data_IF_061038009664
#
_entry.id   IF_061038009664
#
_cell.length_a   1.000
_cell.length_b   1.000
_cell.length_c   1.000
_cell.angle_alpha   90.00
_cell.angle_beta   90.00
_cell.angle_gamma   90.00
#
_symmetry.space_group_name_H-M   'P 1'
#
loop_
_entity.id
_entity.type
_entity.pdbx_description
1 polymer ?
#
# COMPACT_ATOMS: atom_id res chain seq x y z
N UNK A 1 17.54 21.79 37.82
CA UNK A 1 17.93 22.17 36.41
C UNK A 1 17.90 20.78 35.89
N UNK A 2 16.93 19.80 35.37
CA UNK A 2 17.15 19.05 34.93
C UNK A 2 15.86 18.72 33.72
N UNK A 3 16.95 18.88 32.30
CA UNK A 3 15.98 19.08 31.03
C UNK A 3 15.44 17.64 30.84
N UNK A 4 13.95 17.11 31.05
CA UNK A 4 13.85 15.48 30.18
C UNK A 4 13.11 15.86 28.82
N UNK A 5 13.90 15.53 27.81
CA UNK A 5 13.33 15.77 26.40
C UNK A 5 12.71 14.62 26.58
N UNK A 6 11.47 14.42 26.06
CA UNK A 6 10.06 13.60 25.97
C UNK A 6 9.88 13.51 24.17
N UNK A 7 11.20 12.47 24.17
CA UNK A 7 11.30 12.41 22.72
C UNK A 7 10.72 10.81 22.26
N UNK A 8 10.23 10.16 23.01
CA UNK A 8 9.46 8.60 22.68
C UNK A 8 8.30 8.27 23.23
N UNK A 9 7.19 8.78 22.75
CA UNK A 9 5.78 8.15 22.82
C UNK A 9 5.40 8.29 21.55
N UNK A 10 5.90 6.74 21.17
CA UNK A 10 4.99 6.22 20.04
C UNK A 10 4.49 4.94 20.41
N UNK A 11 2.73 4.64 20.69
CA UNK A 11 2.35 3.76 20.80
C UNK A 11 2.02 3.12 19.24
N UNK A 12 2.66 1.98 18.91
CA UNK A 12 2.69 1.19 18.11
C UNK A 12 1.11 0.64 18.22
N UNK A 13 0.12 0.86 17.85
CA UNK A 13 -1.66 0.76 17.91
C UNK A 13 -1.40 -0.71 17.57
N UNK A 14 -1.31 -1.47 18.31
CA UNK A 14 -1.88 -2.83 17.76
C UNK A 14 -3.17 -3.12 17.98
N UNK A 15 -4.22 -2.79 16.70
CA UNK A 15 -5.58 -3.06 16.56
C UNK A 15 -5.03 -4.12 16.09
N UNK A 16 -5.15 -5.36 17.28
CA UNK A 16 -5.65 -6.37 16.94
C UNK A 16 -7.13 -6.90 17.16
N UNK A 17 -8.00 -6.22 16.20
CA UNK A 17 -9.37 -6.73 16.19
C UNK A 17 -9.90 -7.10 14.74
N UNK A 18 -9.63 -8.78 14.97
CA UNK A 18 -9.67 -9.67 13.40
C UNK A 18 -11.52 -9.85 14.03
N UNK A 19 -12.46 -9.31 13.26
CA UNK A 19 -13.49 -9.70 12.50
C UNK A 19 -14.73 -9.21 11.87
N UNK A 20 -14.31 -9.46 10.51
CA UNK A 20 -15.64 -9.82 9.88
C UNK A 20 -15.10 -10.42 8.25
N UNK A 21 -16.00 -11.50 8.64
CA UNK A 21 -15.86 -12.49 7.71
C UNK A 21 -16.80 -12.43 6.59
N UNK A 22 -15.90 -12.26 4.80
CA UNK A 22 -17.19 -12.28 3.79
C UNK A 22 -17.31 -10.86 2.86
N UNK A 23 -16.46 -10.90 1.93
CA UNK A 23 -16.82 -10.15 1.03
C UNK A 23 -15.71 -11.43 0.01
N UNK A 24 -16.23 -11.23 -1.36
CA UNK A 24 -15.41 -11.84 -2.27
C UNK A 24 -13.98 -11.70 -2.69
N UNK A 25 -13.27 -12.75 -2.99
CA UNK A 25 -12.01 -12.43 -3.20
C UNK A 25 -11.59 -11.65 -4.63
N UNK A 26 -12.06 -10.33 -4.25
CA UNK A 26 -11.24 -9.45 -4.89
C UNK A 26 -9.85 -9.08 -4.09
N UNK A 27 -8.61 -8.62 -4.57
CA UNK A 27 -7.08 -8.58 -3.89
C UNK A 27 -7.64 -7.26 -2.83
N UNK A 28 -7.71 -7.40 -1.80
CA UNK A 28 -7.96 -6.02 -0.97
C UNK A 28 -6.73 -5.62 -0.79
N UNK A 29 -6.75 -4.73 -1.32
CA UNK A 29 -5.79 -3.71 -1.36
C UNK A 29 -5.71 -2.64 -0.60
N UNK A 30 -5.25 -2.32 0.50
CA UNK A 30 -5.13 -1.18 1.66
C UNK A 30 -4.24 -0.21 1.30
N UNK A 31 -4.78 0.63 1.53
CA UNK A 31 -4.40 2.34 1.13
C UNK A 31 -3.26 2.58 1.96
N UNK A 32 -3.55 2.07 3.15
CA UNK A 32 -2.20 1.78 4.53
C UNK A 32 -1.26 1.04 4.18
N UNK A 33 -1.02 0.16 3.10
CA UNK A 33 -0.06 -0.33 2.88
C UNK A 33 1.34 0.10 1.87
N UNK A 34 2.58 -0.17 2.45
CA UNK A 34 3.56 0.34 1.61
C UNK A 34 3.77 -0.29 -0.08
N UNK A 35 3.94 0.65 -1.01
CA UNK A 35 4.07 0.52 -1.97
C UNK A 35 5.28 -0.92 -1.85
N UNK A 36 6.06 -0.70 -1.49
CA UNK A 36 7.07 -2.06 -1.22
C UNK A 36 6.30 -3.37 -0.75
N UNK A 37 5.39 -3.40 -0.23
CA UNK A 37 4.74 -4.71 0.28
C UNK A 37 3.42 -4.92 -0.66
N UNK A 38 2.88 -4.08 -1.32
CA UNK A 38 1.98 -4.13 -2.45
C UNK A 38 3.33 -4.94 -3.71
N UNK A 39 4.18 -4.21 -3.45
CA UNK A 39 5.00 -4.50 -4.79
C UNK A 39 5.82 -6.11 -4.68
N UNK A 40 5.90 -6.63 -3.23
CA UNK A 40 5.99 -8.23 -2.92
C UNK A 40 4.81 -9.29 -3.42
N UNK A 41 3.81 -8.37 -3.12
CA UNK A 41 3.06 -9.54 -3.36
C UNK A 41 3.10 -10.09 -4.95
N UNK A 42 3.23 -9.24 -5.81
CA UNK A 42 3.18 -9.17 -7.38
C UNK A 42 4.07 -8.18 -8.68
N UNK A 43 4.79 -8.82 -9.30
CA UNK A 43 5.51 -8.19 -9.93
C UNK A 43 4.40 -7.39 -11.25
N UNK A 44 2.93 -7.91 -11.24
CA UNK A 44 2.03 -7.16 -11.84
C UNK A 44 1.40 -6.27 -11.08
N UNK A 45 1.55 -5.77 -9.88
CA UNK A 45 0.64 -5.05 -8.74
C UNK A 45 1.86 -4.24 -9.09
N UNK A 46 2.92 -4.16 -9.16
CA UNK A 46 4.56 -3.26 -9.00
C UNK A 46 4.66 -2.55 -10.62
N UNK A 47 4.06 -3.35 -11.68
CA UNK A 47 3.72 -3.15 -12.75
C UNK A 47 2.84 -2.37 -13.07
N UNK A 48 1.75 -2.06 -12.41
CA UNK A 48 0.29 -1.51 -12.26
C UNK A 48 0.85 -0.04 -11.68
N UNK A 49 1.84 0.07 -10.58
CA UNK A 49 2.26 1.27 -9.81
C UNK A 49 2.66 2.27 -11.01
N UNK A 50 3.78 1.47 -11.52
CA UNK A 50 4.29 2.02 -12.27
C UNK A 50 4.25 2.83 -13.49
N UNK A 51 3.10 2.45 -13.61
CA UNK A 51 1.94 2.80 -14.94
C UNK A 51 1.15 4.01 -14.80
N UNK A 52 0.93 4.23 -13.40
CA UNK A 52 0.71 5.62 -12.39
C UNK A 52 1.66 6.37 -12.16
N UNK A 53 2.41 6.18 -12.61
CA UNK A 53 3.74 7.45 -12.25
C UNK A 53 4.13 7.36 -10.40
N UNK A 54 3.90 6.05 -10.05
CA UNK A 54 4.44 5.50 -8.76
C UNK A 54 5.23 4.68 -8.93
N UNK A 55 6.58 5.10 -8.16
CA UNK A 55 7.66 4.39 -8.68
C UNK A 55 8.46 3.99 -7.48
N UNK A 56 8.74 2.54 -6.84
CA UNK A 56 9.01 1.63 -6.16
C UNK A 56 10.04 2.68 -5.51
N UNK A 57 11.61 3.00 -6.32
CA UNK A 57 12.71 3.37 -5.73
C UNK A 57 12.83 4.68 -5.09
N UNK A 58 11.46 5.53 -4.74
CA UNK A 58 11.45 6.88 -4.15
C UNK A 58 10.44 7.20 -3.16
N UNK A 59 9.44 6.06 -2.84
CA UNK A 59 8.81 5.87 -2.44
C UNK A 59 7.88 4.45 -2.26
N UNK A 60 8.89 3.66 -2.47
CA UNK A 60 8.83 2.37 -1.30
C UNK A 60 8.37 2.12 -0.12
N UNK A 61 8.51 3.32 0.63
CA UNK A 61 8.00 3.57 2.44
C UNK A 61 7.25 3.76 2.41
N UNK A 62 7.01 4.79 1.37
CA UNK A 62 5.10 5.71 1.25
C UNK A 62 4.43 4.68 1.20
N UNK A 63 2.84 5.46 1.74
CA UNK A 63 1.52 4.28 1.62
C UNK A 63 1.41 4.83 0.49
N UNK A 64 0.30 3.91 0.36
CA UNK A 64 -0.46 3.72 -1.13
C UNK A 64 -1.16 5.21 -1.43
N UNK A 65 -1.60 5.71 0.03
CA UNK A 65 -1.65 7.00 -0.22
C UNK A 65 -1.21 8.04 -0.74
N UNK A 66 0.01 8.11 0.41
CA UNK A 66 1.21 9.08 0.21
C UNK A 66 1.57 9.08 -1.36
N UNK A 67 1.45 7.95 -1.67
CA UNK A 67 2.16 7.83 -3.48
C UNK A 67 1.05 8.36 -3.98
N UNK A 68 0.17 7.94 -3.99
CA UNK A 68 -0.85 8.70 -4.98
C UNK A 68 -0.91 9.97 -5.03
N UNK A 69 -0.57 10.71 -3.38
CA UNK A 69 -1.12 11.55 -3.43
C UNK A 69 0.32 12.77 -4.16
N UNK A 70 1.47 11.98 -3.89
CA UNK A 70 2.62 12.64 -4.54
C UNK A 70 2.35 12.64 -5.90
N UNK A 71 2.35 11.24 -6.68
CA UNK A 71 1.58 11.32 -7.97
C UNK A 71 0.78 12.41 -8.46
N UNK A 72 -0.21 12.76 -8.10
CA UNK A 72 -1.44 13.54 -8.29
C UNK A 72 -2.76 12.52 -8.64
N UNK A 73 -2.73 11.60 -8.34
CA UNK A 73 -3.50 10.00 -8.84
C UNK A 73 -4.23 10.40 -7.52
N UNK A 74 -5.64 9.92 -8.09
CA UNK A 74 -6.70 9.43 -6.47
C UNK A 74 -6.00 7.88 -6.08
N UNK A 75 -6.37 7.87 -4.90
CA UNK A 75 -5.49 6.66 -4.20
C UNK A 75 -6.89 5.22 -4.66
N UNK A 76 -8.14 5.76 -4.69
CA UNK A 76 -8.89 4.82 -5.38
C UNK A 76 -8.17 4.20 -6.55
N UNK A 77 -8.22 4.98 -7.67
CA UNK A 77 -7.56 4.49 -8.78
C UNK A 77 -6.17 3.39 -8.67
N UNK A 78 -5.75 3.80 -7.67
CA UNK A 78 -4.56 3.55 -7.69
C UNK A 78 -4.81 1.95 -6.96
N UNK A 79 -5.63 1.46 -5.88
CA UNK A 79 -6.10 0.09 -4.97
C UNK A 79 -6.94 -0.50 -6.71
N UNK A 80 -7.75 0.55 -7.15
CA UNK A 80 -8.56 -0.34 -8.39
C UNK A 80 -7.21 -1.26 -9.02
N UNK A 81 -6.63 -0.39 -9.81
CA UNK A 81 -5.68 -1.01 -11.15
C UNK A 81 -4.63 -2.01 -9.92
N UNK A 82 -4.35 -1.63 -8.68
CA UNK A 82 -3.81 -2.91 -8.05
C UNK A 82 -4.42 -3.89 -8.08
N UNK A 83 -5.47 -4.05 -7.30
CA UNK A 83 -6.52 -5.40 -7.53
C UNK A 83 -7.11 -5.67 -8.98
N UNK A 84 -6.88 -4.60 -9.91
CA UNK A 84 -7.15 -5.65 -10.94
C UNK A 84 -5.76 -6.19 -11.54
N UNK A 85 -4.55 -6.04 -10.88
CA UNK A 85 -3.27 -6.53 -11.31
C UNK A 85 -3.24 -7.98 -10.35
N UNK A 86 -3.47 -7.96 -9.32
CA UNK A 86 -3.48 -9.17 -8.44
C UNK A 86 -5.01 -9.74 -9.20
N UNK A 87 -5.77 -9.41 -9.44
CA UNK A 87 -7.00 -10.33 -9.89
C UNK A 87 -7.11 -10.94 -11.66
N UNK A 88 -6.08 -10.27 -12.43
CA UNK A 88 -5.95 -11.05 -13.27
C UNK A 88 -4.47 -11.84 -13.51
N UNK A 89 -4.44 -13.03 -13.30
CA UNK A 89 -3.38 -13.74 -13.19
C UNK A 89 -3.28 -14.08 -15.14
N UNK A 90 -2.05 -13.15 -15.53
CA UNK A 90 -2.11 -13.59 -17.15
C UNK A 90 -1.03 -14.69 -16.81
N UNK A 91 -1.37 -15.48 -18.13
CA UNK A 91 -0.30 -16.69 -17.98
C UNK A 91 1.31 -16.16 -17.92
N UNK A 92 2.32 -16.92 -17.39
CA UNK A 92 3.49 -16.39 -17.74
C UNK A 92 4.14 -17.17 -19.17
N UNK A 93 4.67 -15.91 -19.52
CA UNK A 93 5.26 -16.29 -21.37
C UNK A 93 6.61 -16.77 -21.24
#
# INVERSE_FOLDING_TARGET
>A
MSHGCSCCQHDHGTTRDLLTIGAPATPAVDPRETVAEVARRSPQALAALQELGINHCCGGHLSLTEASAAAGVPVEDVIAAVARALASPVPAR
#
